data_IF_606692967627
#
_entry.id   IF_606692967627
#
_cell.length_a   1.000
_cell.length_b   1.000
_cell.length_c   1.000
_cell.angle_alpha   90.00
_cell.angle_beta   90.00
_cell.angle_gamma   90.00
#
_symmetry.space_group_name_H-M   'P 1'
#
loop_
_entity.id
_entity.type
_entity.pdbx_description
1 polymer ?
#
# COMPACT_ATOMS: atom_id res chain seq x y z
N UNK A 1 -30.16 15.87 -86.47
CA UNK A 1 -30.98 15.82 -84.74
C UNK A 1 -30.43 14.66 -83.63
N UNK A 2 -28.94 14.43 -83.81
CA UNK A 2 -28.10 13.29 -83.20
C UNK A 2 -27.24 14.64 -82.22
N UNK A 3 -26.70 15.62 -82.75
CA UNK A 3 -26.13 16.36 -81.96
C UNK A 3 -26.54 17.25 -80.71
N UNK A 4 -28.08 17.22 -80.86
CA UNK A 4 -28.67 17.97 -79.30
C UNK A 4 -28.96 16.73 -78.38
N UNK A 5 -28.95 15.55 -78.93
CA UNK A 5 -29.28 14.39 -77.60
C UNK A 5 -27.96 14.17 -76.87
N UNK A 6 -26.51 14.51 -77.26
CA UNK A 6 -25.49 13.87 -76.31
C UNK A 6 -25.37 15.26 -75.56
N UNK A 7 -25.39 16.39 -75.75
CA UNK A 7 -25.43 17.63 -74.74
C UNK A 7 -26.38 17.56 -73.37
N UNK A 8 -27.64 17.37 -73.76
CA UNK A 8 -28.76 16.98 -72.70
C UNK A 8 -28.12 15.64 -71.67
N UNK A 9 -27.57 14.97 -72.44
CA UNK A 9 -27.05 13.43 -71.83
C UNK A 9 -26.00 13.95 -70.39
N UNK A 10 -24.75 14.66 -71.27
CA UNK A 10 -23.70 15.07 -70.73
C UNK A 10 -24.34 15.95 -69.42
N UNK A 11 -25.35 17.10 -69.83
CA UNK A 11 -25.72 18.30 -68.49
C UNK A 11 -26.46 16.92 -67.38
N UNK A 12 -26.95 16.18 -68.15
CA UNK A 12 -27.57 15.53 -66.91
C UNK A 12 -26.79 14.31 -66.03
N UNK A 13 -25.95 13.99 -67.02
CA UNK A 13 -24.82 12.96 -66.06
C UNK A 13 -23.69 13.72 -65.17
N UNK A 14 -23.24 14.97 -65.66
CA UNK A 14 -22.73 15.90 -64.54
C UNK A 14 -23.45 16.70 -63.89
N UNK A 15 -24.93 16.46 -63.24
CA UNK A 15 -25.83 17.13 -62.04
C UNK A 15 -25.97 15.44 -61.58
N UNK A 16 -26.27 14.48 -61.93
CA UNK A 16 -26.12 13.49 -61.66
C UNK A 16 -24.82 13.11 -60.72
N UNK A 17 -23.56 13.28 -60.93
CA UNK A 17 -22.45 12.90 -60.73
C UNK A 17 -22.06 14.03 -59.33
N UNK A 18 -22.49 15.37 -59.70
CA UNK A 18 -22.39 16.34 -58.73
C UNK A 18 -23.79 16.04 -57.47
N UNK A 19 -24.87 15.61 -57.56
CA UNK A 19 -25.76 15.01 -56.89
C UNK A 19 -25.19 14.04 -56.08
N UNK A 20 -24.58 13.10 -56.39
CA UNK A 20 -23.78 11.46 -55.95
C UNK A 20 -22.62 12.36 -55.11
N UNK A 21 -21.61 13.36 -55.31
CA UNK A 21 -20.66 13.62 -54.73
C UNK A 21 -21.33 14.85 -53.44
N UNK A 22 -22.64 15.81 -53.69
CA UNK A 22 -23.11 16.29 -52.66
C UNK A 22 -23.63 15.62 -51.46
N UNK A 23 -24.49 14.15 -51.71
CA UNK A 23 -25.06 13.00 -51.27
C UNK A 23 -23.71 12.14 -50.51
N UNK A 24 -22.58 11.98 -50.94
CA UNK A 24 -22.05 11.35 -50.27
C UNK A 24 -21.07 12.02 -49.26
N UNK A 25 -20.75 13.65 -49.33
CA UNK A 25 -20.27 14.83 -48.49
C UNK A 25 -21.01 14.95 -47.36
N UNK A 26 -22.58 15.13 -47.37
CA UNK A 26 -23.75 14.99 -46.74
C UNK A 26 -23.71 13.65 -45.56
N UNK A 27 -23.70 12.63 -46.93
CA UNK A 27 -23.67 11.55 -45.57
C UNK A 27 -22.62 11.37 -44.47
N UNK A 28 -21.38 11.57 -44.67
CA UNK A 28 -20.19 11.53 -44.44
C UNK A 28 -19.67 12.30 -42.71
N UNK A 29 -20.96 13.16 -42.76
CA UNK A 29 -20.82 13.73 -41.52
C UNK A 29 -21.42 13.87 -40.45
N UNK A 30 -22.26 12.42 -40.24
CA UNK A 30 -23.30 12.25 -39.30
C UNK A 30 -23.06 11.13 -39.07
N UNK A 31 -22.23 9.71 -39.05
CA UNK A 31 -21.94 8.52 -38.77
C UNK A 31 -21.22 7.70 -38.38
N UNK A 32 -19.97 8.24 -38.53
CA UNK A 32 -18.72 7.82 -38.16
C UNK A 32 -17.93 7.48 -36.73
N UNK A 33 -18.50 6.16 -36.33
CA UNK A 33 -17.69 5.76 -35.34
C UNK A 33 -16.47 5.98 -35.62
N UNK A 34 -15.69 6.12 -36.44
CA UNK A 34 -13.86 6.10 -36.24
C UNK A 34 -13.51 7.56 -37.25
N UNK A 35 -12.83 7.94 -36.64
CA UNK A 35 -11.75 9.37 -37.51
C UNK A 35 -11.46 8.75 -38.72
N UNK A 36 -12.25 9.95 -39.84
CA UNK A 36 -11.98 9.18 -41.35
C UNK A 36 -10.70 10.08 -41.45
N UNK A 37 -10.03 9.77 -42.31
CA UNK A 37 -8.62 10.13 -43.30
C UNK A 37 -8.28 11.37 -43.34
N UNK A 38 -9.46 11.59 -44.00
CA UNK A 38 -10.03 13.43 -44.22
C UNK A 38 -10.04 14.16 -43.06
N UNK A 39 -10.54 13.88 -41.91
CA UNK A 39 -10.47 14.54 -40.86
C UNK A 39 -9.26 14.78 -39.91
N UNK A 40 -8.67 13.31 -40.01
CA UNK A 40 -7.20 13.45 -39.45
C UNK A 40 -6.36 14.71 -40.23
N UNK A 41 -6.49 14.59 -41.37
CA UNK A 41 -5.21 15.24 -42.37
C UNK A 41 -5.77 17.17 -42.21
N UNK A 42 -7.21 17.07 -42.53
CA UNK A 42 -7.75 18.38 -41.92
C UNK A 42 -6.95 19.17 -40.55
N UNK A 43 -7.40 18.35 -39.40
CA UNK A 43 -7.23 18.35 -38.35
C UNK A 43 -5.70 18.53 -38.18
N UNK A 44 -4.67 17.71 -38.85
CA UNK A 44 -3.57 18.59 -39.03
C UNK A 44 -2.69 19.48 -39.50
N UNK A 45 -3.80 20.31 -40.53
CA UNK A 45 -2.92 21.71 -41.02
C UNK A 45 -3.90 22.54 -40.20
N UNK A 46 -4.99 22.29 -40.01
CA UNK A 46 -5.57 23.59 -39.16
C UNK A 46 -6.62 23.06 -37.79
N UNK A 47 -5.84 22.57 -36.75
CA UNK A 47 -6.62 22.34 -35.85
C UNK A 47 -7.69 22.79 -35.19
N UNK A 48 -7.68 23.88 -35.08
CA UNK A 48 -8.61 24.73 -34.33
C UNK A 48 -9.80 25.37 -35.39
N UNK A 49 -9.56 25.34 -36.48
CA UNK A 49 -10.32 25.84 -37.59
C UNK A 49 -11.60 24.62 -37.68
N UNK A 50 -10.60 23.70 -37.69
CA UNK A 50 -11.56 22.15 -37.75
C UNK A 50 -12.06 21.89 -36.84
N UNK A 51 -11.89 21.95 -35.68
CA UNK A 51 -12.63 21.97 -33.88
C UNK A 51 -13.61 22.82 -34.53
N UNK A 52 -13.90 24.29 -34.97
CA UNK A 52 -14.61 24.90 -34.58
C UNK A 52 -15.85 24.57 -35.49
N UNK A 53 -15.22 24.42 -37.47
CA UNK A 53 -16.16 23.59 -37.96
C UNK A 53 -16.83 22.32 -37.83
N UNK A 54 -16.63 21.12 -37.11
CA UNK A 54 -17.16 19.93 -36.69
C UNK A 54 -17.08 20.46 -35.38
N UNK A 55 -17.63 20.36 -34.78
CA UNK A 55 -17.77 20.83 -33.10
C UNK A 55 -18.11 19.25 -32.21
N UNK A 56 -19.08 18.62 -33.09
CA UNK A 56 -20.08 17.51 -33.10
C UNK A 56 -18.44 16.25 -32.97
N UNK A 57 -17.88 16.52 -34.28
CA UNK A 57 -17.10 15.07 -34.32
C UNK A 57 -16.05 15.06 -33.45
N UNK A 58 -15.26 16.28 -33.11
CA UNK A 58 -14.12 16.69 -32.51
C UNK A 58 -15.02 16.18 -31.41
N UNK A 59 -15.87 16.66 -30.70
CA UNK A 59 -15.99 16.19 -29.46
C UNK A 59 -16.34 14.92 -29.29
N UNK A 60 -16.70 14.06 -30.22
CA UNK A 60 -16.97 12.62 -30.17
C UNK A 60 -16.10 11.84 -30.25
N UNK A 61 -14.57 12.12 -30.85
CA UNK A 61 -13.53 11.50 -31.62
C UNK A 61 -12.35 12.17 -31.24
N UNK A 62 -12.37 13.30 -29.73
CA UNK A 62 -11.26 13.94 -29.55
C UNK A 62 -10.23 12.99 -28.51
N UNK A 63 -10.61 11.89 -27.75
CA UNK A 63 -9.46 11.09 -27.27
C UNK A 63 -8.66 10.41 -28.37
N UNK A 64 -9.31 10.26 -29.64
CA UNK A 64 -8.51 9.22 -30.56
C UNK A 64 -8.08 10.39 -31.60
N UNK A 65 -7.84 11.48 -31.20
CA UNK A 65 -6.96 12.32 -32.22
C UNK A 65 -5.25 12.39 -31.80
N UNK A 66 -4.51 12.47 -33.40
CA UNK A 66 -2.84 12.53 -32.95
C UNK A 66 -2.82 13.40 -32.23
N UNK A 67 -1.77 12.96 -31.05
CA UNK A 67 -1.11 13.73 -29.84
C UNK A 67 -0.30 14.92 -30.11
N UNK A 68 -0.05 15.72 -31.41
CA UNK A 68 0.34 16.56 -31.45
C UNK A 68 -0.62 17.64 -31.94
N UNK A 69 -1.87 17.13 -32.84
CA UNK A 69 -3.16 17.73 -32.89
C UNK A 69 -4.11 17.49 -31.60
N UNK A 70 -4.13 17.04 -30.40
CA UNK A 70 -4.92 16.96 -28.96
C UNK A 70 -3.84 18.15 -28.28
N UNK A 71 -2.56 17.58 -28.55
CA UNK A 71 -1.73 18.82 -27.70
C UNK A 71 -2.08 20.25 -28.03
N UNK A 72 -2.27 20.57 -29.43
CA UNK A 72 -2.50 21.68 -29.78
C UNK A 72 -3.69 22.15 -29.61
N UNK A 73 -4.91 21.47 -29.36
CA UNK A 73 -6.02 22.07 -28.81
C UNK A 73 -6.09 21.63 -27.44
N UNK A 74 -5.34 21.41 -26.74
CA UNK A 74 -5.05 21.79 -25.13
C UNK A 74 -4.30 23.10 -24.88
N UNK A 75 -3.32 23.51 -25.50
CA UNK A 75 -2.48 24.60 -25.19
C UNK A 75 -3.70 26.30 -25.74
N UNK A 76 -4.48 25.72 -26.20
CA UNK A 76 -5.92 26.51 -27.15
C UNK A 76 -6.97 26.51 -26.25
N UNK A 77 -6.83 25.96 -24.70
CA UNK A 77 -7.91 25.83 -23.59
C UNK A 77 -9.17 24.88 -23.73
N UNK A 78 -9.13 24.32 -24.87
CA UNK A 78 -10.46 23.74 -25.03
C UNK A 78 -10.56 22.46 -24.21
N UNK A 79 -11.45 22.59 -23.28
CA UNK A 79 -11.33 21.43 -22.33
C UNK A 79 -11.70 20.18 -21.99
N UNK A 80 -11.97 19.90 -23.47
CA UNK A 80 -12.09 18.41 -23.63
C UNK A 80 -10.91 17.78 -24.20
N UNK A 81 -10.21 18.65 -25.07
CA UNK A 81 -8.78 18.61 -25.26
C UNK A 81 -7.88 18.54 -24.30
N UNK A 82 -8.00 19.60 -23.41
CA UNK A 82 -6.63 19.31 -21.79
C UNK A 82 -6.87 18.02 -21.33
N UNK A 83 -8.28 17.66 -21.09
CA UNK A 83 -8.40 16.75 -20.53
C UNK A 83 -7.77 15.32 -20.79
N UNK A 84 -8.00 15.39 -22.58
CA UNK A 84 -7.69 13.60 -23.36
C UNK A 84 -6.08 13.99 -23.15
N UNK A 85 -5.80 15.21 -23.54
CA UNK A 85 -4.15 15.42 -23.46
C UNK A 85 -3.59 15.08 -22.30
N UNK A 86 -4.18 15.24 -21.04
CA UNK A 86 -3.83 15.32 -19.82
C UNK A 86 -3.79 13.39 -19.40
N UNK A 87 -4.26 12.78 -20.26
CA UNK A 87 -4.43 11.11 -20.03
C UNK A 87 -3.30 10.82 -20.42
N UNK A 88 -3.20 10.88 -22.18
CA UNK A 88 -1.93 10.79 -22.85
C UNK A 88 -0.64 10.76 -21.84
N UNK A 89 -0.47 12.29 -21.37
CA UNK A 89 0.80 12.33 -21.14
C UNK A 89 0.94 11.53 -19.84
N UNK A 90 -0.02 11.27 -18.59
CA UNK A 90 -0.32 10.04 -17.81
C UNK A 90 0.13 8.92 -18.11
N UNK A 91 -0.39 8.44 -18.83
CA UNK A 91 -0.16 7.47 -19.82
C UNK A 91 1.67 7.05 -19.87
N UNK A 92 1.83 8.40 -20.82
CA UNK A 92 3.29 8.54 -21.19
C UNK A 92 4.25 8.55 -19.84
N UNK A 93 3.76 8.97 -18.96
CA UNK A 93 4.28 8.63 -17.41
C UNK A 93 4.83 10.14 -17.04
N UNK A 94 4.58 11.17 -18.43
CA UNK A 94 4.83 12.45 -18.14
C UNK A 94 3.41 13.52 -17.15
N UNK A 95 3.85 13.17 -15.95
CA UNK A 95 2.82 13.67 -15.29
C UNK A 95 2.93 15.00 -14.80
N UNK A 96 3.92 15.34 -14.26
CA UNK A 96 4.13 17.28 -14.46
C UNK A 96 3.69 17.74 -15.64
N UNK A 97 3.43 17.16 -16.73
CA UNK A 97 3.24 18.07 -17.67
C UNK A 97 1.51 17.89 -17.61
N UNK A 98 0.71 16.56 -17.45
CA UNK A 98 -0.17 16.26 -17.77
C UNK A 98 -1.17 17.06 -16.47
N UNK A 99 -0.69 17.09 -15.38
CA UNK A 99 -1.14 17.97 -14.16
C UNK A 99 -1.62 19.50 -14.84
N UNK A 100 -0.71 20.21 -15.30
CA UNK A 100 -1.03 21.69 -16.29
C UNK A 100 -2.65 21.80 -16.80
N UNK A 101 -2.41 20.34 -17.51
CA UNK A 101 -3.79 20.23 -18.22
C UNK A 101 -5.20 19.44 -17.71
N UNK A 102 -5.09 18.57 -16.87
CA UNK A 102 -5.93 18.22 -15.97
C UNK A 102 -6.61 19.49 -15.09
N UNK A 103 -5.82 19.76 -14.23
CA UNK A 103 -6.34 21.16 -13.52
C UNK A 103 -7.08 22.11 -14.05
N UNK A 104 -6.60 22.18 -15.01
CA UNK A 104 -7.93 23.14 -15.49
C UNK A 104 -8.74 22.70 -16.26
N UNK A 105 -9.04 21.19 -16.59
CA UNK A 105 -10.14 20.71 -17.23
C UNK A 105 -10.92 20.02 -16.34
N UNK A 106 -10.80 19.74 -14.98
CA UNK A 106 -11.38 18.43 -14.31
C UNK A 106 -12.89 18.97 -14.06
N UNK A 107 -12.48 20.22 -14.03
CA UNK A 107 -14.36 21.08 -13.07
C UNK A 107 -15.36 20.73 -14.46
N UNK A 108 -14.64 20.76 -15.49
CA UNK A 108 -15.67 21.15 -16.64
C UNK A 108 -16.06 19.54 -17.23
N UNK A 109 -15.60 18.44 -16.68
CA UNK A 109 -15.86 16.99 -17.14
C UNK A 109 -17.16 16.00 -15.87
N UNK A 110 -17.71 15.48 -16.67
CA UNK A 110 -18.49 14.82 -16.07
C UNK A 110 -17.74 13.53 -14.79
N UNK A 111 -18.30 13.07 -13.81
CA UNK A 111 -17.86 11.94 -12.97
C UNK A 111 -17.80 11.06 -13.90
N UNK A 112 -17.44 9.94 -14.62
CA UNK A 112 -16.87 9.35 -14.79
C UNK A 112 -15.66 9.72 -16.12
N UNK A 113 -15.39 10.47 -16.50
CA UNK A 113 -14.25 11.16 -16.54
C UNK A 113 -12.89 11.15 -15.39
N UNK A 114 -13.80 11.90 -14.64
CA UNK A 114 -13.16 12.18 -13.04
C UNK A 114 -12.85 10.47 -12.62
N UNK A 115 -13.82 9.72 -12.72
CA UNK A 115 -13.18 8.50 -12.33
C UNK A 115 -12.25 7.56 -12.92
N UNK A 116 -12.26 8.22 -14.58
CA UNK A 116 -11.63 7.95 -15.63
C UNK A 116 -9.57 8.34 -14.75
N UNK A 117 -9.84 10.13 -14.73
CA UNK A 117 -8.28 10.53 -14.46
C UNK A 117 -7.95 9.99 -13.05
N UNK A 118 -8.62 9.83 -12.03
CA UNK A 118 -8.46 9.29 -10.36
C UNK A 118 -7.67 7.89 -10.97
N UNK A 119 -8.29 6.98 -11.15
CA UNK A 119 -7.79 5.33 -11.98
C UNK A 119 -6.34 5.54 -12.50
N UNK A 120 -6.22 6.31 -13.83
CA UNK A 120 -5.16 7.01 -14.42
C UNK A 120 -3.52 7.56 -13.36
N UNK A 121 -4.42 7.98 -12.39
CA UNK A 121 -3.31 8.60 -11.25
C UNK A 121 -3.05 7.94 -10.29
N UNK A 122 -3.63 7.06 -10.10
CA UNK A 122 -3.86 6.00 -9.34
C UNK A 122 -2.66 4.56 -9.63
N UNK A 123 -2.76 4.33 -11.06
CA UNK A 123 -1.81 3.10 -11.61
C UNK A 123 -0.48 3.52 -11.62
N UNK A 124 -0.45 5.18 -11.52
CA UNK A 124 1.06 6.05 -11.50
C UNK A 124 1.46 6.20 -10.30
N UNK A 125 1.03 6.00 -9.10
CA UNK A 125 1.23 6.51 -7.66
C UNK A 125 1.03 7.44 -7.23
N UNK A 126 0.53 8.33 -8.89
CA UNK A 126 0.55 10.03 -7.90
C UNK A 126 -0.49 10.26 -6.59
N UNK A 127 -0.33 10.08 -5.55
CA UNK A 127 -1.44 10.19 -4.12
C UNK A 127 -1.03 11.66 -4.17
N UNK A 128 -0.09 12.47 -4.31
CA UNK A 128 -0.30 13.89 -4.29
C UNK A 128 -1.58 14.52 -4.76
N UNK A 129 -1.25 14.14 -6.59
CA UNK A 129 -2.60 14.78 -7.21
C UNK A 129 -3.59 13.73 -7.02
N UNK A 130 -4.20 13.03 -6.48
CA UNK A 130 -4.95 11.89 -5.83
C UNK A 130 -5.95 12.50 -4.69
N UNK A 131 -4.62 12.86 -3.57
CA UNK A 131 -5.02 14.07 -2.72
C UNK A 131 -5.25 15.52 -3.05
N UNK A 132 -5.01 16.21 -4.54
CA UNK A 132 -5.86 17.40 -4.52
C UNK A 132 -6.96 17.23 -4.95
N UNK A 133 -6.96 16.12 -5.93
CA UNK A 133 -8.63 15.76 -6.44
C UNK A 133 -9.58 15.45 -5.37
N UNK A 134 -9.26 15.16 -3.63
CA UNK A 134 -10.25 14.82 -2.91
C UNK A 134 -10.31 16.30 -2.07
N UNK A 135 -9.21 17.15 -1.61
CA UNK A 135 -9.11 18.32 -1.12
C UNK A 135 -10.12 19.12 -1.79
N UNK A 136 -10.53 19.30 -3.06
CA UNK A 136 -11.47 20.10 -4.26
C UNK A 136 -12.36 19.48 -4.30
N UNK A 137 -12.44 18.02 -3.40
CA UNK A 137 -14.43 17.80 -3.95
C UNK A 137 -14.58 17.32 -5.18
N UNK A 138 -13.38 16.68 -6.04
CA UNK A 138 -13.62 16.31 -7.36
C UNK A 138 -13.01 14.86 -7.55
N UNK A 139 -12.74 14.46 -6.30
CA UNK A 139 -12.28 12.63 -6.17
C UNK A 139 -13.48 11.85 -6.26
N UNK A 140 -13.89 11.10 -7.26
CA UNK A 140 -15.03 10.52 -6.96
C UNK A 140 -14.96 9.36 -5.94
N UNK A 141 -16.44 9.23 -4.96
CA UNK A 141 -16.12 7.38 -4.57
C UNK A 141 -16.06 6.61 -5.27
N UNK A 142 -15.11 5.30 -4.66
CA UNK A 142 -14.86 4.22 -5.60
C UNK A 142 -13.58 4.04 -5.18
N UNK A 143 -13.00 2.77 -6.02
CA UNK A 143 -11.40 2.64 -5.97
C UNK A 143 -10.53 3.50 -5.21
N UNK A 144 -10.37 4.34 -6.15
CA UNK A 144 -9.31 5.19 -6.15
C UNK A 144 -9.11 6.22 -4.90
N UNK A 145 -10.41 6.16 -4.13
CA UNK A 145 -10.83 6.93 -3.00
C UNK A 145 -10.39 5.94 -1.68
N UNK A 146 -11.05 4.71 -1.63
CA UNK A 146 -10.38 3.69 -1.02
C UNK A 146 -8.79 3.32 -0.81
N UNK A 147 -8.25 3.08 -2.09
CA UNK A 147 -7.15 3.14 -2.28
C UNK A 147 -6.18 4.63 -1.58
N UNK A 148 -6.37 5.50 -1.49
CA UNK A 148 -6.21 6.89 -1.11
C UNK A 148 -6.43 6.74 0.18
N UNK A 149 -7.44 6.57 0.69
CA UNK A 149 -8.23 6.66 2.12
C UNK A 149 -7.42 5.43 3.06
N UNK A 150 -6.44 4.62 2.47
CA UNK A 150 -5.93 3.39 2.96
C UNK A 150 -4.47 3.77 2.67
N UNK A 151 -3.80 4.59 1.85
CA UNK A 151 -2.47 4.88 1.30
C UNK A 151 -2.00 6.36 2.62
N UNK A 152 -3.26 6.91 3.12
CA UNK A 152 -2.85 8.11 4.06
C UNK A 152 -3.94 7.41 5.61
N UNK A 153 -4.01 6.04 5.59
CA UNK A 153 -4.11 5.63 7.36
C UNK A 153 -5.37 6.69 7.25
N UNK A 154 -6.16 6.72 6.84
CA UNK A 154 -7.19 7.27 7.35
C UNK A 154 -8.17 6.76 8.18
N UNK A 155 -9.61 7.22 8.67
CA UNK A 155 -10.16 6.54 9.98
C UNK A 155 -10.08 4.97 9.16
N UNK A 156 -10.56 3.62 9.89
CA UNK A 156 -11.11 2.90 9.45
C UNK A 156 -12.34 2.80 8.88
N UNK A 157 -13.15 3.18 9.49
CA UNK A 157 -14.64 3.45 8.67
C UNK A 157 -14.88 4.33 7.27
N UNK A 158 -13.79 4.87 6.65
CA UNK A 158 -13.72 5.26 5.39
C UNK A 158 -13.66 4.45 4.65
N UNK A 159 -13.02 3.21 5.02
CA UNK A 159 -12.25 2.29 4.26
C UNK A 159 -13.41 0.98 3.91
N UNK A 160 -13.87 0.61 2.75
CA UNK A 160 -14.68 -0.10 2.93
C UNK A 160 -14.41 -1.45 2.81
N UNK A 161 -14.96 -2.36 3.72
CA UNK A 161 -14.59 -3.66 4.16
C UNK A 161 -14.31 -4.60 3.22
N UNK A 162 -15.35 -4.48 2.01
CA UNK A 162 -15.28 -5.46 0.90
C UNK A 162 -13.77 -5.09 0.06
N UNK A 163 -13.72 -4.22 -0.09
CA UNK A 163 -12.68 -3.45 -0.61
C UNK A 163 -11.15 -4.23 0.31
N UNK A 164 -10.98 -4.06 1.22
CA UNK A 164 -10.11 -4.57 2.19
C UNK A 164 -9.96 -5.99 2.06
N UNK A 165 -11.31 -6.51 1.85
CA UNK A 165 -11.16 -8.08 1.61
C UNK A 165 -10.56 -8.41 0.28
N UNK A 166 -11.13 -7.62 -1.17
CA UNK A 166 -10.17 -7.65 -2.34
C UNK A 166 -8.90 -7.47 -2.10
N UNK A 167 -8.55 -6.64 -0.96
CA UNK A 167 -6.60 -6.81 -1.57
C UNK A 167 -5.93 -7.67 -0.25
N UNK A 168 -6.93 -8.82 0.44
CA UNK A 168 -6.54 -9.48 0.98
C UNK A 168 -6.21 -9.36 2.54
N UNK A 169 -6.85 -8.07 3.11
CA UNK A 169 -6.85 -7.73 4.28
C UNK A 169 -8.18 -8.00 4.85
N UNK A 170 -8.40 -7.55 6.45
CA UNK A 170 -9.60 -7.47 7.12
C UNK A 170 -9.82 -6.07 7.57
N UNK A 171 -11.12 -5.82 7.85
CA UNK A 171 -11.75 -4.89 8.92
C UNK A 171 -11.46 -4.54 10.07
N UNK A 172 -11.32 -3.34 10.82
CA UNK A 172 -11.05 -3.74 11.79
C UNK A 172 -12.24 -4.24 12.48
N UNK A 173 -13.42 -4.15 12.57
CA UNK A 173 -14.87 -4.01 12.64
C UNK A 173 -15.02 -5.52 12.57
N UNK A 174 -14.08 -6.44 11.42
CA UNK A 174 -14.67 -8.01 11.23
C UNK A 174 -13.10 -9.07 11.76
N UNK A 175 -13.68 -9.14 12.84
CA UNK A 175 -12.21 -9.88 13.81
C UNK A 175 -12.21 -11.09 12.70
N UNK A 176 -10.66 -11.20 13.05
CA UNK A 176 -10.13 -12.49 12.36
C UNK A 176 -10.30 -13.84 13.17
N UNK A 177 -10.33 -15.02 12.15
CA UNK A 177 -10.80 -16.32 13.06
C UNK A 177 -9.52 -16.51 14.19
N UNK A 178 -9.40 -16.93 15.06
CA UNK A 178 -8.45 -17.59 15.94
C UNK A 178 -8.23 -19.30 15.47
N UNK A 179 -7.09 -19.06 15.95
CA UNK A 179 -6.54 -20.65 15.31
C UNK A 179 -6.01 -21.84 16.80
N UNK A 180 -7.06 -22.03 17.68
CA UNK A 180 -6.55 -23.27 18.85
C UNK A 180 -5.66 -24.26 18.40
N UNK A 181 -5.65 -24.23 17.20
CA UNK A 181 -4.02 -25.46 17.05
C UNK A 181 -2.78 -24.95 17.32
N UNK A 182 -2.56 -23.47 17.39
CA UNK A 182 -1.36 -22.82 17.99
C UNK A 182 -1.50 -22.53 19.27
N UNK A 183 -0.36 -22.57 19.53
CA UNK A 183 0.48 -22.27 20.99
C UNK A 183 0.07 -20.67 21.36
N UNK A 184 -0.38 -20.01 20.48
CA UNK A 184 0.16 -18.17 20.62
C UNK A 184 -0.75 -17.79 19.43
N UNK A 185 -2.42 -16.76 19.66
CA UNK A 185 -2.62 -16.12 18.34
C UNK A 185 -1.98 -14.97 18.62
N UNK A 186 -1.60 -14.21 17.05
CA UNK A 186 -1.21 -13.10 17.19
C UNK A 186 -1.94 -12.15 15.98
N UNK A 187 -2.32 -11.09 16.40
CA UNK A 187 -3.31 -10.09 15.84
C UNK A 187 -2.61 -9.38 15.08
N UNK A 188 -2.27 -9.18 13.49
CA UNK A 188 -1.67 -8.51 12.99
C UNK A 188 -2.67 -6.95 12.62
N UNK A 189 -1.82 -5.88 12.91
CA UNK A 189 -2.40 -4.46 12.90
C UNK A 189 -1.70 -3.60 12.43
N UNK A 190 -1.98 -2.76 10.80
CA UNK A 190 -1.45 -2.00 9.53
C UNK A 190 -2.20 -0.64 9.99
N UNK A 191 -1.43 0.43 10.28
CA UNK A 191 -2.26 1.94 10.14
C UNK A 191 -2.57 2.58 8.67
N UNK A 192 -2.10 1.59 8.02
CA UNK A 192 -1.96 2.67 6.82
C UNK A 192 -1.61 1.04 5.26
N UNK A 193 -1.20 1.52 4.30
CA UNK A 193 -1.72 0.85 3.05
C UNK A 193 -0.09 0.01 3.01
N UNK A 194 0.87 0.81 3.35
CA UNK A 194 2.08 -0.28 3.75
C UNK A 194 2.41 -1.23 4.47
N UNK A 195 1.82 -0.16 5.68
CA UNK A 195 1.36 -1.78 7.10
C UNK A 195 1.10 -2.23 6.82
N UNK A 196 0.23 -2.78 5.90
CA UNK A 196 -0.39 -3.93 5.75
C UNK A 196 0.48 -4.56 4.72
N UNK A 197 0.56 -4.07 3.71
CA UNK A 197 1.65 -5.12 2.78
C UNK A 197 2.97 -5.59 3.00
N UNK A 198 3.55 -4.94 4.19
CA UNK A 198 4.69 -5.42 4.73
C UNK A 198 4.80 -6.37 5.53
N UNK A 199 3.22 -6.62 6.43
CA UNK A 199 2.59 -7.34 7.61
C UNK A 199 2.14 -8.79 7.03
N UNK A 200 1.51 -8.23 5.41
CA UNK A 200 1.10 -9.46 4.87
C UNK A 200 2.31 -10.31 4.34
N UNK A 201 3.07 -9.74 4.05
CA UNK A 201 4.76 -10.14 3.27
C UNK A 201 5.16 -10.90 4.33
N UNK A 202 5.53 -10.50 6.00
CA UNK A 202 6.08 -11.16 7.33
C UNK A 202 4.90 -12.41 7.42
N UNK A 203 3.57 -12.37 7.28
CA UNK A 203 2.82 -13.55 7.21
C UNK A 203 3.30 -14.82 6.60
N UNK A 204 3.53 -14.19 5.30
CA UNK A 204 3.47 -15.33 4.12
C UNK A 204 5.02 -15.70 4.24
N UNK A 205 6.01 -14.91 4.98
CA UNK A 205 7.37 -15.71 5.22
C UNK A 205 7.28 -16.47 6.17
N UNK A 206 6.33 -15.97 6.94
CA UNK A 206 6.44 -17.03 8.44
C UNK A 206 5.96 -18.58 8.29
N UNK A 207 4.67 -18.04 7.25
CA UNK A 207 3.50 -19.05 6.77
C UNK A 207 4.65 -20.54 6.38
N UNK A 208 5.71 -20.28 5.70
CA UNK A 208 6.15 -20.49 4.71
C UNK A 208 7.37 -21.05 4.98
N UNK A 209 7.58 -20.99 6.83
CA UNK A 209 8.67 -21.33 7.40
C UNK A 209 8.64 -21.42 8.95
N UNK A 210 7.64 -21.37 9.73
CA UNK A 210 7.38 -21.07 10.94
C UNK A 210 8.64 -20.91 11.63
N UNK A 211 8.83 -20.22 12.93
CA UNK A 211 9.89 -19.96 13.90
C UNK A 211 9.10 -20.02 15.40
N UNK A 212 9.14 -20.96 15.93
CA UNK A 212 11.04 -22.08 15.86
C UNK A 212 9.84 -23.24 15.58
N UNK A 213 9.11 -23.50 15.61
CA UNK A 213 8.35 -24.40 15.03
C UNK A 213 6.77 -24.30 14.17
N UNK A 214 6.27 -25.30 13.72
CA UNK A 214 4.83 -25.48 13.22
C UNK A 214 4.19 -25.31 14.46
N UNK A 215 3.13 -24.79 14.60
CA UNK A 215 1.98 -24.32 15.33
C UNK A 215 2.54 -23.57 16.95
N UNK A 216 3.86 -22.97 16.55
CA UNK A 216 3.82 -21.85 17.49
C UNK A 216 3.67 -20.76 17.84
N UNK A 217 2.87 -20.31 16.34
CA UNK A 217 2.27 -18.76 16.66
C UNK A 217 1.73 -18.91 15.42
N UNK A 218 0.50 -18.31 15.49
CA UNK A 218 -0.54 -18.09 14.45
C UNK A 218 -0.78 -16.91 14.62
N UNK A 219 -0.49 -16.25 13.04
CA UNK A 219 -0.27 -14.90 12.22
C UNK A 219 -1.68 -14.75 11.87
N UNK A 220 -2.37 -13.67 12.34
CA UNK A 220 -4.05 -13.38 11.78
C UNK A 220 -3.77 -12.63 10.47
N UNK A 221 -4.78 -12.82 9.63
CA UNK A 221 -4.40 -12.04 8.17
C UNK A 221 -4.26 -10.81 8.54
N UNK A 222 -3.55 -9.35 7.99
CA UNK A 222 -3.70 -8.06 8.24
C UNK A 222 -5.00 -7.89 8.69
N UNK A 223 -5.21 -6.94 9.72
CA UNK A 223 -5.94 -6.00 9.78
C UNK A 223 -5.73 -4.41 9.60
N UNK A 224 -7.01 -3.66 9.00
CA UNK A 224 -6.82 -2.34 8.76
C UNK A 224 -6.94 -1.61 10.28
N UNK A 225 -5.96 -0.68 10.98
CA UNK A 225 -6.59 -0.03 11.96
C UNK A 225 -6.28 1.19 11.71
N UNK A 226 -6.17 1.76 11.12
CA UNK A 226 -5.81 3.44 10.83
C UNK A 226 -7.38 4.64 11.07
N UNK A 227 -6.35 5.16 11.64
CA UNK A 227 -7.61 6.17 12.34
C UNK A 227 -7.78 5.70 13.88
N UNK A 228 -8.12 4.38 14.49
CA UNK A 228 -8.10 3.80 15.47
C UNK A 228 -7.36 3.64 16.30
N UNK A 229 -5.64 3.72 15.77
CA UNK A 229 -4.59 3.43 16.27
C UNK A 229 -3.47 4.94 15.81
N UNK A 230 -3.13 5.78 16.72
CA UNK A 230 -1.90 6.69 16.14
C UNK A 230 -0.52 6.09 16.83
N UNK A 231 0.03 6.33 15.28
CA UNK A 231 1.70 5.83 15.40
C UNK A 231 2.60 6.79 15.13
N UNK A 232 3.36 7.48 16.23
CA UNK A 232 4.21 8.66 16.34
C UNK A 232 5.63 7.63 16.95
N UNK A 233 6.60 8.06 16.29
CA UNK A 233 8.42 8.23 16.52
C UNK A 233 8.29 8.89 18.07
N UNK A 234 8.44 8.23 19.16
CA UNK A 234 8.67 8.84 20.30
C UNK A 234 10.30 8.73 20.90
N UNK A 235 11.20 9.27 20.94
CA UNK A 235 12.74 9.29 21.27
C UNK A 235 13.24 7.97 20.60
N UNK A 236 12.65 7.95 19.16
CA UNK A 236 13.52 6.55 18.25
C UNK A 236 12.92 5.95 18.19
N UNK A 237 11.76 5.33 18.79
CA UNK A 237 10.85 4.08 19.40
C UNK A 237 9.81 4.17 18.27
N UNK A 238 8.95 3.22 17.79
CA UNK A 238 7.77 3.13 17.18
C UNK A 238 6.97 3.19 18.88
N UNK A 239 5.77 3.98 18.85
CA UNK A 239 5.07 4.30 19.91
C UNK A 239 3.32 4.19 19.33
N UNK A 240 2.70 3.02 19.62
CA UNK A 240 1.57 3.02 18.67
C UNK A 240 0.02 2.86 20.00
N UNK A 241 -0.68 3.86 19.81
CA UNK A 241 -1.47 4.16 20.72
C UNK A 241 -2.86 3.90 20.48
N UNK A 242 -3.63 3.09 21.32
CA UNK A 242 -5.57 3.06 21.03
C UNK A 242 -5.98 4.62 21.03
N UNK A 243 -6.57 4.71 20.23
CA UNK A 243 -7.33 6.01 20.30
C UNK A 243 -9.14 5.78 21.12
N UNK A 244 -8.83 4.59 21.24
CA UNK A 244 -10.54 4.08 22.10
C UNK A 244 -10.17 2.61 22.37
N UNK A 245 -10.19 2.48 23.85
CA UNK A 245 -10.03 1.53 25.02
C UNK A 245 -10.93 0.55 24.85
N UNK A 246 -12.14 0.81 24.67
CA UNK A 246 -13.26 0.30 24.11
C UNK A 246 -13.09 -0.71 22.70
N UNK A 247 -13.05 -0.25 21.78
CA UNK A 247 -12.38 -0.73 20.60
C UNK A 247 -11.28 -1.83 20.48
N UNK A 248 -10.34 -1.41 21.44
CA UNK A 248 -9.17 -2.35 21.61
C UNK A 248 -8.71 -3.13 22.65
N UNK A 249 -10.19 -3.50 23.41
CA UNK A 249 -10.57 -4.51 24.02
C UNK A 249 -11.42 -5.69 22.81
N UNK A 250 -12.36 -5.03 22.71
CA UNK A 250 -12.43 -5.84 21.79
C UNK A 250 -11.89 -6.34 20.08
N UNK A 251 -10.83 -5.57 19.68
CA UNK A 251 -10.45 -6.00 18.72
C UNK A 251 -9.36 -7.26 19.26
N UNK A 252 -8.76 -6.67 20.14
CA UNK A 252 -7.71 -7.59 21.08
C UNK A 252 -8.40 -9.26 21.57
N UNK A 253 -9.01 -8.93 21.93
CA UNK A 253 -9.89 -10.38 22.82
C UNK A 253 -10.13 -11.67 22.08
N UNK A 254 -9.31 -12.56 22.68
CA UNK A 254 -8.79 -13.88 22.65
C UNK A 254 -7.48 -14.07 21.47
N UNK A 255 -6.89 -13.00 21.03
CA UNK A 255 -5.31 -13.27 21.30
C UNK A 255 -4.49 -12.84 22.27
N UNK A 256 -3.62 -13.59 21.77
CA UNK A 256 -2.38 -13.54 22.97
C UNK A 256 -1.36 -12.42 23.15
N UNK A 257 -1.05 -11.75 21.53
CA UNK A 257 -0.28 -11.21 21.01
C UNK A 257 -0.69 -10.31 20.29
N UNK A 258 -0.42 -8.72 20.16
CA UNK A 258 -0.55 -7.86 19.06
C UNK A 258 0.48 -7.41 18.36
N UNK A 259 0.46 -6.98 17.25
CA UNK A 259 1.67 -6.39 16.61
C UNK A 259 0.81 -5.53 15.66
N UNK A 260 1.59 -4.18 16.20
CA UNK A 260 0.91 -3.06 15.52
C UNK A 260 2.31 -2.53 14.28
N UNK A 261 1.67 -2.13 13.32
CA UNK A 261 2.45 -1.33 12.73
C UNK A 261 2.35 -0.12 11.75
N UNK A 262 3.31 0.57 12.29
CA UNK A 262 3.23 2.73 11.94
C UNK A 262 4.61 2.28 10.99
N UNK A 263 4.39 3.70 10.93
CA UNK A 263 5.27 4.29 9.36
C UNK A 263 7.12 4.74 10.31
N UNK A 264 6.70 5.21 11.05
CA UNK A 264 8.12 4.75 11.75
C UNK A 264 8.69 4.65 12.95
N UNK A 265 9.83 4.91 13.49
CA UNK A 265 10.52 4.21 14.88
C UNK A 265 10.42 2.94 14.88
N UNK A 266 12.11 2.66 15.79
CA UNK A 266 12.72 1.20 15.84
C UNK A 266 12.03 0.21 16.43
N UNK A 267 11.78 -0.94 16.20
CA UNK A 267 11.26 -1.72 16.50
C UNK A 267 11.27 -2.19 18.39
N UNK A 268 9.91 -2.28 18.79
CA UNK A 268 10.00 -2.88 20.48
C UNK A 268 8.93 -3.43 20.96
N UNK A 269 9.35 -4.54 21.79
CA UNK A 269 7.81 -5.44 23.04
C UNK A 269 7.99 -4.21 24.11
N UNK A 270 6.20 -4.27 24.11
CA UNK A 270 6.04 -4.19 25.79
C UNK A 270 4.89 -4.89 25.78
N UNK A 271 5.68 -5.82 26.90
CA UNK A 271 4.42 -6.79 27.40
C UNK A 271 3.78 -8.00 26.59
N UNK A 272 2.52 -7.60 25.85
CA UNK A 272 1.62 -8.15 25.06
C UNK A 272 1.66 -7.87 23.35
N UNK A 273 2.52 -6.92 23.15
CA UNK A 273 2.22 -5.77 22.59
C UNK A 273 3.51 -5.42 21.65
N UNK A 274 3.80 -5.71 20.43
CA UNK A 274 5.25 -5.39 20.04
C UNK A 274 4.48 -4.03 18.79
N UNK A 275 5.84 -3.41 18.34
CA UNK A 275 5.24 -1.91 17.22
C UNK A 275 6.54 -1.87 16.41
N UNK A 276 5.93 -1.76 15.27
CA UNK A 276 6.87 -2.09 14.10
C UNK A 276 6.48 -0.73 13.32
N UNK A 277 7.41 -0.26 12.42
CA UNK A 277 7.50 0.18 11.23
C UNK A 277 7.58 -0.25 10.31
N UNK A 278 7.27 0.59 8.88
CA UNK A 278 7.39 -0.16 7.75
C UNK A 278 9.06 -0.54 7.22
N UNK A 279 9.92 0.18 7.88
CA UNK A 279 11.39 0.24 7.48
C UNK A 279 12.05 -1.05 8.41
N UNK A 280 11.01 -1.51 9.31
CA UNK A 280 11.55 -3.52 10.10
C UNK A 280 11.87 -4.31 8.63
N UNK A 281 12.99 -4.95 8.55
CA UNK A 281 12.66 -6.10 7.97
C UNK A 281 12.34 -8.12 9.03
N UNK A 282 12.15 -8.80 7.98
CA UNK A 282 11.51 -9.91 8.59
C UNK A 282 12.09 -10.76 9.65
N UNK A 283 14.35 -10.03 9.93
CA UNK A 283 14.39 -10.66 10.85
C UNK A 283 14.15 -9.92 12.43
N UNK A 284 14.28 -8.55 11.83
CA UNK A 284 13.68 -7.53 13.13
C UNK A 284 12.75 -8.24 13.56
N UNK A 285 11.03 -8.85 13.02
CA UNK A 285 10.26 -9.26 13.67
C UNK A 285 10.21 -10.59 13.68
N UNK A 286 10.98 -11.44 13.29
CA UNK A 286 11.43 -12.49 14.38
C UNK A 286 12.42 -12.06 15.92
N UNK A 287 12.80 -11.44 15.81
CA UNK A 287 13.85 -10.66 16.75
C UNK A 287 12.85 -10.66 17.69
N UNK A 288 11.82 -9.73 17.46
CA UNK A 288 10.37 -8.99 18.39
C UNK A 288 9.69 -9.77 18.65
N UNK A 289 9.45 -10.93 17.83
CA UNK A 289 8.68 -12.36 17.95
C UNK A 289 9.07 -13.24 19.09
N UNK A 290 10.72 -13.49 19.98
CA UNK A 290 11.27 -13.78 20.38
C UNK A 290 10.53 -13.42 21.89
N UNK A 291 11.23 -11.93 21.92
CA UNK A 291 10.60 -11.45 23.28
C UNK A 291 9.29 -11.65 23.61
N UNK A 292 8.49 -12.41 22.82
CA UNK A 292 7.00 -12.35 23.57
C UNK A 292 7.22 -13.93 24.16
N UNK A 293 8.36 -14.74 24.14
CA UNK A 293 8.58 -15.91 24.73
C UNK A 293 9.69 -15.78 25.76
N UNK A 294 9.89 -14.30 26.11
CA UNK A 294 10.60 -13.82 27.76
C UNK A 294 12.30 -13.63 27.07
N UNK A 295 12.77 -14.11 25.83
CA UNK A 295 14.09 -13.98 25.49
C UNK A 295 14.33 -12.43 25.46
N UNK A 296 15.65 -11.85 26.25
CA UNK A 296 16.44 -10.77 26.47
C UNK A 296 17.20 -10.39 25.59
N UNK A 297 17.43 -9.10 25.16
CA UNK A 297 18.36 -8.76 24.14
C UNK A 297 19.70 -8.35 25.16
N UNK A 298 20.91 -9.38 24.13
CA UNK A 298 22.30 -9.42 24.23
C UNK A 298 23.01 -8.39 23.94
N UNK A 299 22.38 -7.51 23.25
CA UNK A 299 23.58 -5.88 23.07
C UNK A 299 23.17 -5.35 24.65
N UNK A 300 23.79 -4.21 24.82
CA UNK A 300 23.61 -2.95 26.22
C UNK A 300 22.73 -2.77 26.00
N UNK A 301 22.03 -3.20 27.47
CA UNK A 301 20.51 -2.82 27.79
C UNK A 301 20.66 -1.37 28.06
N UNK A 302 19.20 -0.50 27.94
CA UNK A 302 18.58 0.66 28.39
C UNK A 302 19.74 0.74 30.65
N UNK A 303 19.72 1.80 30.86
CA UNK A 303 20.35 1.94 32.38
C UNK A 303 19.00 1.35 33.57
N UNK A 304 17.61 1.79 32.68
CA UNK A 304 17.17 1.69 33.49
C UNK A 304 16.70 0.16 33.59
N UNK A 305 16.76 -0.44 32.83
CA UNK A 305 16.80 -2.45 32.53
C UNK A 305 17.33 -2.79 33.41
N UNK A 306 18.78 -2.44 33.02
CA UNK A 306 20.29 -2.86 33.77
C UNK A 306 20.13 -2.66 35.61
N UNK A 307 19.53 -1.62 36.02
CA UNK A 307 19.73 -1.50 37.73
C UNK A 307 18.84 -2.47 37.73
N UNK A 308 17.98 -3.07 37.43
CA UNK A 308 16.83 -4.40 38.25
C UNK A 308 17.41 -5.60 37.60
N UNK A 309 17.66 -5.89 36.47
CA UNK A 309 18.00 -7.12 35.54
C UNK A 309 19.20 -7.63 36.30
N UNK A 310 20.17 -6.61 35.80
CA UNK A 310 21.66 -7.34 36.10
C UNK A 310 22.43 -7.46 37.48
N UNK A 311 21.00 -6.72 38.32
CA UNK A 311 21.23 -6.91 39.78
C UNK A 311 20.53 -8.66 40.56
N UNK A 312 20.18 -9.23 39.36
CA UNK A 312 19.42 -10.13 39.71
C UNK A 312 20.54 -11.93 39.63
N UNK A 313 20.59 -12.95 40.25
CA UNK A 313 21.42 -14.29 40.27
C UNK A 313 20.61 -15.02 38.89
N UNK A 314 21.29 -15.76 38.06
CA UNK A 314 21.02 -17.02 37.63
C UNK A 314 20.00 -16.76 35.98
N UNK A 315 19.42 -17.70 35.77
CA UNK A 315 18.96 -17.60 34.20
C UNK A 315 17.63 -16.27 34.78
N UNK A 316 17.78 -15.23 33.98
CA UNK A 316 16.59 -13.87 33.70
C UNK A 316 15.98 -14.19 32.61
N UNK A 317 16.49 -14.89 31.66
CA UNK A 317 15.70 -15.20 30.16
C UNK A 317 15.91 -16.36 30.04
N UNK A 318 15.44 -17.10 28.41
CA UNK A 318 15.97 -18.16 28.33
C UNK A 318 17.32 -18.13 27.25
N UNK A 319 17.93 -16.85 27.04
CA UNK A 319 18.85 -16.75 26.27
C UNK A 319 20.03 -15.68 27.04
N UNK A 320 19.67 -15.65 28.65
CA UNK A 320 20.44 -14.73 29.55
C UNK A 320 20.46 -15.33 30.49
N UNK A 321 21.83 -15.48 31.46
CA UNK A 321 22.48 -15.70 32.68
C UNK A 321 23.12 -14.55 32.91
N UNK A 322 22.63 -14.14 34.42
CA UNK A 322 23.17 -13.31 35.05
C UNK A 322 24.58 -13.51 36.56
N UNK A 323 25.84 -13.14 36.37
CA UNK A 323 26.24 -13.94 37.29
C UNK A 323 26.62 -12.37 38.70
N UNK A 324 26.56 -13.11 39.76
CA UNK A 324 27.23 -12.10 40.59
C UNK A 324 28.51 -11.89 41.34
N UNK A 325 28.94 -13.35 40.95
CA UNK A 325 30.54 -13.92 41.15
C UNK A 325 30.49 -14.87 41.24
N UNK A 326 29.52 -15.93 40.92
CA UNK A 326 29.39 -17.06 40.53
C UNK A 326 30.55 -17.54 39.14
N UNK A 327 30.53 -19.15 38.98
CA UNK A 327 30.94 -19.64 37.52
C UNK A 327 29.48 -19.40 36.75
N UNK A 328 30.07 -18.57 35.41
CA UNK A 328 28.60 -19.04 34.45
C UNK A 328 28.79 -20.55 34.17
N UNK A 329 27.26 -21.01 33.91
CA UNK A 329 26.53 -22.15 33.18
C UNK A 329 28.06 -23.30 32.14
N UNK A 330 28.39 -23.79 32.11
CA UNK A 330 29.28 -24.17 31.32
C UNK A 330 29.01 -24.34 29.72
N UNK A 331 29.94 -23.63 29.24
CA UNK A 331 29.12 -23.46 27.77
C UNK A 331 28.45 -22.05 27.04
N UNK A 332 28.23 -21.05 28.15
CA UNK A 332 28.02 -20.08 27.91
C UNK A 332 29.20 -19.01 27.95
N UNK A 333 29.07 -17.90 27.44
CA UNK A 333 30.00 -16.79 26.56
C UNK A 333 29.57 -15.72 27.37
N UNK A 334 30.36 -14.30 27.59
CA UNK A 334 29.62 -13.24 28.16
C UNK A 334 28.89 -12.47 26.90
N UNK A 335 28.33 -11.70 27.73
CA UNK A 335 27.24 -11.14 26.92
C UNK A 335 27.57 -9.32 27.08
N UNK A 336 27.17 -8.83 26.54
CA UNK A 336 27.04 -7.03 26.57
C UNK A 336 26.27 -6.80 27.12
N UNK A 337 25.14 -7.24 27.49
CA UNK A 337 24.07 -7.21 28.11
C UNK A 337 24.00 -5.88 29.32
N UNK A 338 24.85 -6.36 30.18
CA UNK A 338 24.62 -5.77 31.60
C UNK A 338 26.41 -5.35 31.55
N UNK A 339 26.66 -3.98 31.35
CA UNK A 339 27.85 -3.26 32.04
C UNK A 339 27.67 -2.53 33.45
N UNK A 340 26.33 -2.69 34.38
CA UNK A 340 26.11 -2.17 35.63
C UNK A 340 25.79 -3.56 36.38
N UNK A 341 26.50 -3.88 37.60
CA UNK A 341 25.63 -5.24 38.33
C UNK A 341 26.58 -6.20 38.18
N UNK A 342 25.89 -7.62 38.09
CA UNK A 342 26.46 -8.76 37.61
C UNK A 342 26.88 -8.72 36.24
N UNK A 343 27.54 -10.18 35.92
CA UNK A 343 28.02 -10.43 34.37
C UNK A 343 27.31 -11.01 33.80
N UNK A 344 26.77 -10.28 32.38
CA UNK A 344 25.87 -11.77 31.87
C UNK A 344 26.22 -12.52 31.10
N UNK A 345 25.86 -13.47 30.68
CA UNK A 345 26.38 -14.57 29.78
C UNK A 345 25.16 -15.19 28.73
N UNK A 346 25.50 -15.52 27.90
CA UNK A 346 24.76 -16.08 26.80
C UNK A 346 25.05 -17.31 26.09
N UNK A 347 24.40 -18.06 25.89
CA UNK A 347 24.31 -19.51 25.10
C UNK A 347 25.33 -19.85 23.56
N UNK A 348 25.76 -18.77 23.40
CA UNK A 348 26.63 -19.09 22.44
C UNK A 348 27.77 -17.82 22.08
N UNK A 349 29.07 -18.38 21.70
CA UNK A 349 30.16 -17.14 21.29
C UNK A 349 29.80 -16.23 20.57
N UNK A 350 29.46 -16.94 19.45
CA UNK A 350 29.07 -15.96 17.77
C UNK A 350 27.64 -14.91 18.52
N UNK A 351 27.95 -14.12 17.42
CA UNK A 351 26.69 -12.93 17.08
C UNK A 351 25.27 -14.06 17.36
N UNK A 352 24.23 -13.46 17.67
CA UNK A 352 22.97 -14.23 17.66
C UNK A 352 21.82 -12.92 17.10
N UNK A 353 20.45 -13.31 16.88
CA UNK A 353 19.72 -12.54 16.12
C UNK A 353 19.33 -11.89 17.71
N UNK A 354 19.48 -11.57 18.90
CA UNK A 354 19.19 -11.18 20.04
C UNK A 354 20.32 -10.47 20.18
N UNK A 355 21.26 -9.98 19.46
CA UNK A 355 22.38 -9.11 19.88
C UNK A 355 22.55 -8.52 18.71
N UNK A 356 22.23 -8.89 17.34
CA UNK A 356 22.04 -7.96 15.93
C UNK A 356 21.27 -8.57 14.66
N UNK A 357 19.79 -7.79 15.33
CA UNK A 357 18.50 -8.17 14.68
C UNK A 357 19.08 -8.22 12.81
N UNK A 358 20.03 -8.34 12.30
CA UNK A 358 20.20 -8.77 10.90
C UNK A 358 20.59 -9.96 10.89
N UNK A 359 20.86 -10.57 11.93
CA UNK A 359 21.45 -11.90 12.04
C UNK A 359 19.94 -13.01 11.91
N UNK A 360 20.17 -14.32 10.93
CA UNK A 360 19.23 -14.85 11.38
C UNK A 360 18.92 -15.88 12.33
N UNK A 361 17.96 -16.79 12.53
CA UNK A 361 17.70 -17.28 13.71
C UNK A 361 18.40 -18.78 13.37
N UNK A 362 19.69 -18.85 14.26
CA UNK A 362 20.65 -19.98 14.42
C UNK A 362 20.07 -21.34 15.26
N UNK A 363 20.98 -22.73 15.27
CA UNK A 363 20.01 -23.41 15.53
C UNK A 363 19.53 -23.60 16.83
N UNK A 364 20.99 -23.25 17.76
CA UNK A 364 21.08 -23.01 18.92
C UNK A 364 19.72 -22.19 19.35
N UNK A 365 19.57 -20.92 19.10
CA UNK A 365 18.15 -20.11 19.48
C UNK A 365 17.20 -20.78 18.94
N UNK A 366 16.71 -21.37 17.71
CA UNK A 366 15.51 -22.33 17.70
C UNK A 366 15.02 -23.39 18.56
N UNK A 367 16.56 -23.83 18.95
CA UNK A 367 16.14 -25.14 19.76
C UNK A 367 15.54 -24.43 21.51
N UNK A 368 16.49 -23.45 22.23
CA UNK A 368 16.12 -22.70 23.37
C UNK A 368 14.29 -22.22 22.85
N UNK A 369 14.33 -21.42 21.79
CA UNK A 369 12.96 -21.07 21.88
C UNK A 369 11.77 -22.47 21.73
N UNK A 370 12.04 -23.40 20.76
CA UNK A 370 11.10 -24.70 21.11
C UNK A 370 10.74 -24.84 22.24
N UNK A 371 12.01 -25.00 23.39
CA UNK A 371 11.85 -25.54 24.58
C UNK A 371 11.03 -24.65 25.45
N UNK A 372 11.26 -23.35 25.09
CA UNK A 372 10.23 -22.29 26.10
C UNK A 372 8.99 -22.40 26.02
N UNK A 373 8.79 -22.70 24.63
CA UNK A 373 7.36 -22.58 23.90
C UNK A 373 6.64 -23.88 23.98
N UNK A 374 7.13 -24.55 24.67
CA UNK A 374 6.69 -26.38 24.94
C UNK A 374 6.68 -25.94 26.75
N UNK A 375 7.51 -25.56 27.47
CA UNK A 375 7.54 -25.32 28.77
C UNK A 375 6.39 -24.15 29.02
N UNK A 376 5.61 -23.18 28.51
CA UNK A 376 5.02 -22.38 28.34
C UNK A 376 3.28 -23.42 28.62
N UNK A 377 3.53 -24.15 27.59
CA UNK A 377 2.49 -25.10 27.00
C UNK A 377 2.15 -25.80 28.53
N UNK A 378 2.98 -26.66 28.64
CA UNK A 378 2.93 -27.33 29.97
C UNK A 378 2.53 -26.64 31.51
N UNK A 379 2.75 -25.97 31.59
CA UNK A 379 2.66 -24.55 32.75
C UNK A 379 1.06 -23.69 32.76
N UNK A 380 0.65 -23.92 31.44
CA UNK A 380 -0.98 -23.87 31.21
C UNK A 380 -2.26 -24.96 31.24
N UNK A 381 -1.85 -26.36 31.53
CA UNK A 381 -2.40 -27.25 31.28
C UNK A 381 -2.53 -27.64 33.38
N UNK A 382 -1.83 -27.36 34.08
CA UNK A 382 -1.94 -27.41 35.15
C UNK A 382 -2.18 -25.99 36.37
#
# INVERSE_FOLDING_TARGET
>A
MSLWLGQTLVKYLCYLIGLLFSLLIAGSCNQLSSISFWHVLHAQANPLQSYWQFPRYFSNNIAHLPELTLGFLARKNIPSAQYNYSLKLINASKNEQAKLFWLQSIEHVGHNKRQQLAHALLKQGRWNDLQLLLTQNLLPKGAAFNHLALHKGSDYEQVLPSFLHQLGFAALNTRPPINNSCSYNVLLLGVNREALFKLSSFAAQYNKKPEPQSGAYCLSKPVYAGGAIDCANTSGMANCLWQNAHLKAQSTNGYDYTVIMGTSGSANVTGKKMQLSTQANYNVFLHELMHFSGFEDEYTLPISKQRWLCKRQGYVAPNLYISQGEAAPNGWHKSLSCQQGGVAYKPTKQWSIMQYQQLGLSKRYRALWVDQINAAKTAQLD
#
